data_IF_439112326338
#
_entry.id   IF_439112326338
#
_cell.length_a   1.000
_cell.length_b   1.000
_cell.length_c   1.000
_cell.angle_alpha   90.00
_cell.angle_beta   90.00
_cell.angle_gamma   90.00
#
_symmetry.space_group_name_H-M   'P 1'
#
loop_
_entity.id
_entity.type
_entity.pdbx_description
1 polymer ?
#
# COMPACT_ATOMS: atom_id res chain seq x y z
N UNK A 1 1.60 1.06 16.30
CA UNK A 1 0.73 1.26 15.37
C UNK A 1 -0.58 1.53 16.08
N UNK A 2 -1.15 1.56 16.98
CA UNK A 2 -2.22 2.21 17.71
C UNK A 2 -2.97 3.50 16.96
N UNK A 3 -2.24 4.32 16.79
CA UNK A 3 -2.86 5.71 17.05
C UNK A 3 -3.21 5.47 14.95
N UNK A 4 -2.14 5.29 14.43
CA UNK A 4 -2.05 4.95 12.96
C UNK A 4 -3.48 4.17 12.58
N UNK A 5 -3.66 2.97 13.05
CA UNK A 5 -4.84 2.34 12.78
C UNK A 5 -6.13 3.02 13.20
N UNK A 6 -6.08 4.02 14.19
CA UNK A 6 -7.18 4.74 14.44
C UNK A 6 -7.42 5.82 13.57
N UNK A 7 -6.55 6.63 13.13
CA UNK A 7 -6.80 7.33 12.26
C UNK A 7 -6.49 6.81 10.21
N UNK A 8 -6.41 5.34 10.40
CA UNK A 8 -6.81 4.38 8.93
C UNK A 8 -8.18 4.34 8.55
N UNK A 9 -9.26 4.10 9.98
CA UNK A 9 -10.45 3.90 10.16
C UNK A 9 -11.49 4.77 9.13
N UNK A 10 -10.98 5.78 8.98
CA UNK A 10 -11.42 7.12 8.37
C UNK A 10 -11.61 6.61 6.48
N UNK A 11 -10.90 6.04 6.48
CA UNK A 11 -10.92 5.45 4.67
C UNK A 11 -11.76 4.05 4.64
N UNK A 12 -11.97 3.25 5.41
CA UNK A 12 -13.26 2.30 5.35
C UNK A 12 -12.01 1.09 4.55
N UNK A 13 -10.68 1.14 4.76
CA UNK A 13 -9.87 -0.20 4.00
C UNK A 13 -10.20 -1.23 4.68
N UNK A 14 -10.53 -2.14 3.36
CA UNK A 14 -11.42 -3.45 4.13
C UNK A 14 -10.97 -4.46 2.61
N UNK A 15 -10.05 -5.11 2.54
CA UNK A 15 -9.43 -6.42 1.91
C UNK A 15 -8.56 -6.81 1.75
N UNK A 16 -7.37 -7.49 0.33
CA UNK A 16 -6.77 -7.84 0.27
C UNK A 16 -5.60 -6.89 0.21
N UNK A 17 -4.47 -6.69 1.19
CA UNK A 17 -3.49 -5.89 1.23
C UNK A 17 -2.28 -6.28 1.26
N UNK A 18 -1.12 -6.07 0.46
CA UNK A 18 0.19 -6.21 0.47
C UNK A 18 0.67 -4.43 0.35
N UNK A 19 2.31 -4.66 1.01
CA UNK A 19 3.11 -4.09 1.17
C UNK A 19 4.57 -3.25 0.31
N UNK A 20 5.21 -2.47 0.10
CA UNK A 20 6.46 -2.16 -0.18
C UNK A 20 7.07 -3.16 0.68
N UNK A 21 8.66 -3.61 -0.01
CA UNK A 21 9.57 -3.62 1.24
C UNK A 21 10.29 -2.13 1.77
N UNK A 22 10.73 -2.03 2.80
CA UNK A 22 11.42 -0.44 3.59
C UNK A 22 11.96 -1.30 4.52
N UNK A 23 13.78 -1.05 4.32
CA UNK A 23 14.54 -1.20 5.19
C UNK A 23 14.75 -0.73 6.25
N UNK A 24 14.40 -0.85 7.52
CA UNK A 24 14.55 0.57 8.57
C UNK A 24 14.42 -0.74 9.77
N UNK A 25 15.42 0.14 10.70
CA UNK A 25 16.28 -0.70 11.55
C UNK A 25 15.18 -1.17 12.83
N UNK A 26 13.79 -0.81 13.20
CA UNK A 26 12.97 -0.97 14.26
C UNK A 26 11.82 -2.04 13.59
N UNK A 27 11.44 -1.69 13.23
CA UNK A 27 9.88 -1.71 12.16
C UNK A 27 9.98 -1.72 11.00
N UNK A 28 10.58 -3.01 10.02
CA UNK A 28 10.07 -3.22 8.49
C UNK A 28 8.63 -2.41 7.83
N UNK A 29 8.33 -2.61 7.15
CA UNK A 29 7.22 -2.52 5.99
C UNK A 29 6.05 -3.46 6.43
N UNK A 30 6.61 -4.72 6.31
CA UNK A 30 6.01 -5.66 5.96
C UNK A 30 5.67 -5.67 8.05
N UNK A 31 6.12 -5.96 8.89
CA UNK A 31 6.05 -5.80 10.26
C UNK A 31 5.26 -5.06 11.14
N UNK A 32 4.93 -3.33 10.32
CA UNK A 32 4.38 -2.47 10.17
C UNK A 32 2.47 -2.65 9.54
N UNK A 33 2.19 -3.62 8.39
CA UNK A 33 1.48 -3.15 7.09
C UNK A 33 0.65 -4.57 7.91
N UNK A 34 1.12 -5.28 8.54
CA UNK A 34 0.46 -6.83 8.99
C UNK A 34 -0.02 -6.51 10.55
N UNK A 35 0.45 -5.99 10.96
CA UNK A 35 0.01 -4.81 12.08
C UNK A 35 -1.63 -4.20 12.13
N UNK A 36 -1.07 -3.76 11.12
CA UNK A 36 -2.47 -3.29 10.53
C UNK A 36 -3.71 -3.63 10.20
N UNK A 37 -3.51 -4.40 9.63
CA UNK A 37 -4.23 -5.50 8.90
C UNK A 37 -5.46 -6.02 9.92
N UNK A 38 -4.17 -6.40 11.00
CA UNK A 38 -5.32 -6.84 11.90
C UNK A 38 -6.25 -6.11 12.79
N UNK A 39 -5.85 -4.81 12.71
CA UNK A 39 -7.06 -3.29 13.38
C UNK A 39 -8.00 -3.31 11.97
N UNK A 40 -7.37 -3.49 10.97
CA UNK A 40 -8.46 -3.20 9.87
C UNK A 40 -9.31 -4.38 9.61
N UNK A 41 -9.13 -5.44 9.96
CA UNK A 41 -10.13 -6.52 9.52
C UNK A 41 -9.73 -6.91 7.80
N UNK A 42 -8.68 -6.96 7.64
CA UNK A 42 -8.40 -7.13 6.26
C UNK A 42 -7.09 -8.30 5.80
N UNK A 43 -6.89 -8.54 5.25
CA UNK A 43 -6.36 -9.79 5.06
C UNK A 43 -4.69 -9.38 4.13
N UNK A 44 -3.93 -9.61 4.86
CA UNK A 44 -2.55 -9.07 4.29
C UNK A 44 -1.68 -10.25 3.23
N UNK A 45 -1.04 -10.20 2.38
CA UNK A 45 -0.39 -10.62 1.47
C UNK A 45 1.23 -10.71 1.49
N UNK A 46 1.42 -10.11 1.79
CA UNK A 46 3.03 -9.97 2.29
C UNK A 46 3.87 -8.63 1.72
N UNK A 47 4.82 -8.81 1.31
CA UNK A 47 5.63 -7.31 0.69
C UNK A 47 6.14 -7.88 -0.38
N UNK A 48 6.30 -6.55 -1.22
CA UNK A 48 6.99 -6.62 -2.49
C UNK A 48 8.59 -7.41 -2.53
N UNK A 49 8.89 -8.40 -3.42
CA UNK A 49 10.10 -8.81 -3.69
C UNK A 49 11.28 -8.35 -4.28
N UNK A 50 12.23 -9.13 -3.35
CA UNK A 50 13.44 -8.66 -3.71
C UNK A 50 13.71 -8.33 -5.58
N UNK A 51 14.55 -7.60 -5.58
CA UNK A 51 14.59 -6.82 -7.09
C UNK A 51 14.24 -7.04 -7.94
N UNK A 52 12.29 -7.29 -7.54
CA UNK A 52 11.23 -7.22 -9.27
C UNK A 52 11.35 -5.95 -9.63
N UNK A 53 10.93 -5.70 -10.94
CA UNK A 53 10.17 -4.88 -11.61
C UNK A 53 9.10 -4.30 -11.32
N UNK A 54 8.84 -2.81 -11.69
CA UNK A 54 7.59 -2.62 -11.29
C UNK A 54 6.29 -3.20 -12.21
N UNK A 55 6.84 -3.69 -12.73
CA UNK A 55 5.54 -4.55 -14.01
C UNK A 55 5.38 -5.84 -13.49
N UNK A 56 6.62 -6.95 -12.91
CA UNK A 56 6.37 -7.77 -12.19
C UNK A 56 5.79 -7.75 -10.69
N UNK A 57 5.60 -6.33 -10.40
CA UNK A 57 4.47 -6.07 -8.87
C UNK A 57 3.55 -5.59 -9.36
N UNK A 58 3.41 -4.92 -10.10
CA UNK A 58 1.78 -4.95 -10.70
C UNK A 58 0.91 -6.05 -11.10
N UNK A 59 2.13 -7.12 -11.95
CA UNK A 59 1.53 -8.79 -12.19
C UNK A 59 1.10 -9.19 -10.84
N UNK A 60 1.74 -9.02 -9.67
CA UNK A 60 2.02 -9.88 -8.85
C UNK A 60 0.35 -9.48 -7.78
N UNK A 61 0.81 -8.44 -7.83
CA UNK A 61 -0.33 -7.39 -7.06
C UNK A 61 -2.10 -7.73 -7.75
N UNK A 62 -2.02 -8.21 -8.69
CA UNK A 62 -3.33 -8.70 -9.73
C UNK A 62 -3.64 -9.41 -9.86
N UNK A 63 -2.58 -10.73 -9.54
CA UNK A 63 -2.39 -12.33 -9.13
C UNK A 63 -3.40 -12.36 -8.58
N UNK A 64 -2.97 -11.46 -7.01
CA UNK A 64 -3.45 -11.99 -5.90
C UNK A 64 -4.50 -10.87 -5.01
N UNK A 65 -5.32 -10.47 -6.25
CA UNK A 65 -6.24 -9.08 -5.78
C UNK A 65 -6.42 -8.43 -4.90
N UNK A 66 -4.84 -7.85 -4.46
CA UNK A 66 -4.86 -7.33 -3.46
C UNK A 66 -5.43 -5.74 -4.10
N UNK A 67 -6.43 -5.34 -3.27
CA UNK A 67 -7.00 -4.46 -3.13
C UNK A 67 -6.33 -3.06 -2.75
N UNK A 68 -5.32 -3.18 -1.64
CA UNK A 68 -4.61 -1.85 -0.78
C UNK A 68 -3.32 -2.22 -0.91
N UNK A 69 -2.27 -0.81 -1.52
CA UNK A 69 -1.04 -1.67 -1.75
C UNK A 69 -0.20 -0.33 -0.40
N UNK A 70 0.33 -0.26 0.87
CA UNK A 70 0.71 0.38 1.61
C UNK A 70 2.43 0.65 1.37
N UNK A 71 2.31 1.92 1.04
CA UNK A 71 4.31 2.24 0.73
C UNK A 71 4.25 3.38 1.97
N UNK A 72 5.06 2.80 2.57
CA UNK A 72 6.03 2.97 3.35
C UNK A 72 7.17 3.67 3.19
N UNK A 73 7.81 4.71 3.95
CA UNK A 73 9.24 5.82 3.43
C UNK A 73 8.90 7.11 2.58
N UNK A 74 9.89 7.36 2.09
CA UNK A 74 10.64 8.27 0.80
C UNK A 74 9.64 7.97 -0.03
N UNK A 75 8.90 8.88 -0.77
CA UNK A 75 7.68 8.63 -1.64
C UNK A 75 8.56 8.68 -3.31
N UNK A 76 10.25 9.24 -3.29
CA UNK A 76 10.69 9.21 -4.45
C UNK A 76 10.98 7.30 -4.97
N UNK A 77 10.57 6.61 -4.38
CA UNK A 77 10.99 5.25 -4.55
C UNK A 77 9.27 4.59 -4.63
N UNK A 78 8.45 5.30 -5.07
CA UNK A 78 7.19 4.88 -5.34
C UNK A 78 7.05 3.93 -6.77
N UNK A 79 7.16 2.50 -6.67
CA UNK A 79 6.85 2.13 -8.26
C UNK A 79 6.13 2.98 -9.33
N UNK A 80 5.97 3.68 -10.47
CA UNK A 80 5.78 4.51 -11.23
C UNK A 80 3.99 4.41 -11.77
N UNK A 81 3.74 3.17 -11.68
CA UNK A 81 2.59 2.12 -12.03
C UNK A 81 1.24 2.77 -11.07
N UNK A 82 1.62 2.84 -9.64
CA UNK A 82 0.94 3.42 -8.66
C UNK A 82 0.53 4.99 -9.00
N UNK A 83 1.02 5.62 -10.21
CA UNK A 83 0.56 7.01 -9.99
C UNK A 83 -1.14 6.67 -10.94
N UNK A 84 -1.22 5.80 -11.34
CA UNK A 84 -2.09 5.52 -12.46
C UNK A 84 -3.48 5.37 -11.52
N UNK A 85 -3.22 4.94 -9.64
CA UNK A 85 -4.11 4.82 -8.70
C UNK A 85 -4.08 5.96 -7.72
N UNK A 86 -5.40 5.70 -6.45
CA UNK A 86 -5.77 6.92 -6.40
C UNK A 86 -5.41 6.39 -4.99
N UNK A 87 -4.54 7.79 -4.47
CA UNK A 87 -3.50 7.64 -2.92
C UNK A 87 -4.57 7.97 -2.25
N UNK A 88 -4.92 7.26 -0.95
CA UNK A 88 -6.28 7.39 -0.35
C UNK A 88 -6.17 8.60 0.91
N UNK A 89 -4.38 8.21 1.46
CA UNK A 89 -4.03 9.41 2.75
C UNK A 89 -3.82 10.85 2.10
N UNK A 90 -3.95 10.67 1.05
CA UNK A 90 -3.68 12.45 0.68
C UNK A 90 -2.25 12.86 1.46
N UNK A 91 -1.23 11.96 1.80
CA UNK A 91 -0.18 12.54 2.70
C UNK A 91 -0.56 13.11 4.31
N UNK A 92 -1.71 12.55 4.66
CA UNK A 92 -2.24 12.90 5.81
C UNK A 92 -1.34 12.07 6.68
N UNK A 93 -0.54 10.97 6.75
CA UNK A 93 -0.02 10.38 7.50
C UNK A 93 1.47 10.42 6.68
N UNK A 94 2.09 10.53 7.63
CA UNK A 94 3.76 11.07 7.54
C UNK A 94 4.60 9.68 7.17
N UNK A 95 4.70 9.58 6.24
CA UNK A 95 5.81 8.30 6.11
C UNK A 95 5.15 6.81 5.49
N UNK A 96 3.55 7.22 5.37
CA UNK A 96 2.32 5.89 4.72
C UNK A 96 1.96 6.59 3.62
N UNK A 97 1.73 6.34 2.60
CA UNK A 97 0.61 6.42 1.28
C UNK A 97 0.47 4.85 0.94
N UNK A 98 -1.34 5.02 0.78
CA UNK A 98 -1.97 3.98 0.55
C UNK A 98 -3.01 3.90 -1.03
N UNK A 99 -2.48 3.48 -1.61
CA UNK A 99 -3.23 3.11 -3.14
C UNK A 99 -4.63 2.29 -2.83
N UNK A 100 -5.51 2.42 -3.61
CA UNK A 100 -6.90 2.12 -3.89
C UNK A 100 -6.54 1.48 -5.27
N UNK A 101 -6.11 0.20 -5.28
CA UNK A 101 -6.02 -0.90 -6.80
C UNK A 101 -7.29 -1.44 -7.57
N UNK A 102 -8.17 -0.90 -7.20
CA UNK A 102 -9.59 -1.12 -7.20
C UNK A 102 -10.12 -0.56 -8.44
N UNK A 103 -9.54 0.58 -9.30
CA UNK A 103 -10.45 1.38 -10.15
C UNK A 103 -8.75 2.51 -10.88
N UNK A 104 -8.22 2.36 -11.50
CA UNK A 104 -7.10 3.15 -11.93
C UNK A 104 -8.15 4.64 -12.52
N UNK A 105 -7.57 5.66 -11.99
CA UNK A 105 -8.04 7.02 -12.34
C UNK A 105 -8.13 6.95 -13.31
N UNK A 106 -9.44 7.55 -13.64
CA UNK A 106 -10.05 7.87 -15.08
C UNK A 106 -9.15 8.99 -16.14
N UNK A 107 -8.68 8.06 -16.77
CA UNK A 107 -7.67 9.35 -17.66
C UNK A 107 -8.74 9.81 -18.49
N UNK A 108 -9.29 11.20 -18.10
CA UNK A 108 -10.39 12.12 -18.67
C UNK A 108 -9.25 12.25 -19.90
N UNK A 109 -9.04 12.32 -20.85
CA UNK A 109 -8.31 12.31 -21.95
C UNK A 109 -8.80 13.97 -21.99
N UNK A 110 -7.85 14.91 -22.02
CA UNK A 110 -7.59 16.14 -22.59
C UNK A 110 -6.88 16.27 -23.70
#
# INVERSE_FOLDING_TARGET
MYYVSTDLKQYSIKGNIASNREYVPVHDAWHKTFRLAYWLNSRYYGQRGENISDRELENELKKYNIEYYFFWGKSNKTPQFLSDYKEITNGRIPGLKIYSLKEKKSRLSR
#
